data_IF_091577896696
#
_entry.id   IF_091577896696
#
_cell.length_a   1.000
_cell.length_b   1.000
_cell.length_c   1.000
_cell.angle_alpha   90.00
_cell.angle_beta   90.00
_cell.angle_gamma   90.00
#
_symmetry.space_group_name_H-M   'P 1'
#
loop_
_entity.id
_entity.type
_entity.pdbx_description
1 polymer ?
#
# COMPACT_ATOMS: atom_id res chain seq x y z
N UNK A 1 -22.60 5.59 12.32
CA UNK A 1 -21.45 6.90 12.14
C UNK A 1 -21.22 6.67 10.52
N UNK A 2 -22.48 7.98 10.08
CA UNK A 2 -22.24 8.35 8.75
C UNK A 2 -21.71 9.49 8.13
N UNK A 3 -20.02 9.33 7.50
CA UNK A 3 -19.57 10.36 7.03
C UNK A 3 -20.10 10.83 6.11
N UNK A 4 -20.28 12.23 5.84
CA UNK A 4 -20.89 12.90 4.70
C UNK A 4 -19.76 13.43 3.88
N UNK A 5 -19.81 12.42 3.07
CA UNK A 5 -18.34 12.97 1.84
C UNK A 5 -18.97 14.03 1.00
N UNK A 6 -18.04 15.03 1.02
CA UNK A 6 -18.93 16.25 0.19
C UNK A 6 -18.91 16.23 -1.34
N UNK A 7 -19.33 16.40 -2.37
CA UNK A 7 -19.93 16.22 -3.21
C UNK A 7 -18.85 16.29 -4.16
N UNK A 8 -17.22 17.02 -4.48
CA UNK A 8 -16.00 16.87 -4.68
C UNK A 8 -15.42 15.60 -4.68
N UNK A 9 -15.69 15.22 -3.18
CA UNK A 9 -14.85 13.96 -3.19
C UNK A 9 -15.52 12.83 -3.69
N UNK A 10 -16.78 12.41 -4.40
CA UNK A 10 -17.35 11.30 -4.76
C UNK A 10 -16.56 11.06 -5.89
N UNK A 11 -16.18 11.78 -7.14
CA UNK A 11 -15.65 12.23 -8.14
C UNK A 11 -14.37 11.66 -8.34
N UNK A 12 -13.59 11.48 -7.12
CA UNK A 12 -11.84 10.98 -6.61
C UNK A 12 -12.45 9.63 -6.40
N UNK A 13 -13.30 9.64 -5.70
CA UNK A 13 -13.31 7.79 -5.21
C UNK A 13 -13.92 7.06 -6.55
N UNK A 14 -14.82 7.43 -7.29
CA UNK A 14 -14.87 6.79 -8.62
C UNK A 14 -14.07 6.83 -9.62
N UNK A 15 -13.19 7.84 -9.73
CA UNK A 15 -12.07 7.75 -10.74
C UNK A 15 -10.94 6.65 -10.05
N UNK A 16 -10.78 6.77 -8.91
CA UNK A 16 -9.58 6.33 -8.16
C UNK A 16 -9.80 4.16 -8.00
N UNK A 17 -11.46 4.51 -7.81
CA UNK A 17 -12.11 2.73 -7.97
C UNK A 17 -12.12 2.24 -8.94
N UNK A 18 -12.38 2.55 -10.08
CA UNK A 18 -12.00 2.82 -11.39
C UNK A 18 -10.53 2.29 -12.04
N UNK A 19 -9.63 2.86 -11.42
CA UNK A 19 -8.23 2.96 -12.05
C UNK A 19 -7.51 1.31 -11.04
N UNK A 20 -8.43 1.27 -9.85
CA UNK A 20 -7.74 0.23 -9.16
C UNK A 20 -8.36 -0.91 -9.49
N UNK A 21 -9.91 -0.87 -10.35
CA UNK A 21 -10.12 -2.20 -11.22
C UNK A 21 -10.15 -2.28 -12.64
N UNK A 22 -8.92 -1.24 -12.80
CA UNK A 22 -8.13 -1.63 -14.28
C UNK A 22 -6.79 -2.20 -13.63
N UNK A 23 -6.32 -1.87 -12.76
CA UNK A 23 -5.03 -2.60 -12.89
C UNK A 23 -4.97 -4.18 -11.38
N UNK A 24 -6.41 -4.45 -11.44
CA UNK A 24 -5.93 -6.05 -10.34
C UNK A 24 -7.32 -6.97 -10.95
N UNK A 25 -6.72 -7.90 -11.11
CA UNK A 25 -7.93 -9.13 -11.25
C UNK A 25 -9.19 -9.22 -10.26
N UNK A 26 -8.44 -9.16 -8.67
CA UNK A 26 -9.38 -9.45 -7.65
C UNK A 26 -9.27 -8.50 -6.81
N UNK A 27 -9.79 -7.47 -6.04
CA UNK A 27 -9.03 -6.73 -5.26
C UNK A 27 -9.91 -7.48 -3.77
N UNK A 28 -9.10 -7.74 -2.34
CA UNK A 28 -10.10 -8.33 -1.20
C UNK A 28 -9.90 -7.46 -0.89
N UNK A 29 -9.17 -6.51 -0.73
CA UNK A 29 -8.88 -5.22 0.77
C UNK A 29 -8.18 -3.95 -0.05
N UNK A 30 -8.72 -2.92 1.03
CA UNK A 30 -8.55 -1.81 0.32
C UNK A 30 -8.41 -1.02 1.75
N UNK A 31 -7.47 -0.71 2.10
CA UNK A 31 -7.13 0.16 3.53
C UNK A 31 -6.40 1.47 3.51
N UNK A 32 -6.94 2.64 4.78
CA UNK A 32 -6.18 3.62 4.09
C UNK A 32 -4.96 3.36 5.38
N UNK A 33 -3.42 4.28 4.65
CA UNK A 33 -2.76 4.56 5.93
C UNK A 33 -2.53 5.37 6.79
N UNK A 34 -2.98 5.04 8.24
CA UNK A 34 -3.34 5.48 9.35
C UNK A 34 -2.09 6.86 9.22
N UNK A 35 -0.94 6.61 9.09
CA UNK A 35 0.26 7.26 8.86
C UNK A 35 -0.02 8.34 7.99
N UNK A 36 -0.40 8.22 6.89
CA UNK A 36 -0.59 9.39 5.82
C UNK A 36 -2.02 9.38 5.22
N UNK A 37 -2.94 10.39 5.12
CA UNK A 37 -4.49 10.09 4.48
C UNK A 37 -4.58 10.24 3.02
N UNK A 38 -3.29 10.80 2.89
CA UNK A 38 -3.07 10.58 1.06
C UNK A 38 -2.95 9.36 0.84
N UNK A 39 -2.08 8.17 1.72
CA UNK A 39 -1.99 6.61 0.66
C UNK A 39 -3.00 5.96 0.80
N UNK A 40 -3.55 5.38 0.04
CA UNK A 40 -4.22 3.80 -0.12
C UNK A 40 -3.49 2.78 0.05
N UNK A 41 -3.64 1.68 0.46
CA UNK A 41 -2.89 0.59 0.26
C UNK A 41 -4.11 -0.37 -0.47
N UNK A 42 -3.68 -1.31 -1.16
CA UNK A 42 -4.59 -2.18 -2.00
C UNK A 42 -4.41 -3.49 -2.11
N UNK A 43 -4.93 -4.41 -1.54
CA UNK A 43 -4.21 -6.06 -1.87
C UNK A 43 -5.03 -6.81 -2.55
N UNK A 44 -4.72 -7.61 -4.01
CA UNK A 44 -5.00 -8.30 -4.78
C UNK A 44 -4.89 -9.98 -4.80
N UNK A 45 -5.46 -11.01 -5.02
CA UNK A 45 -5.27 -12.36 -5.24
C UNK A 45 -3.92 -12.38 -6.17
N UNK A 46 -3.48 -11.44 -6.83
CA UNK A 46 -2.56 -11.36 -8.06
C UNK A 46 -1.29 -11.08 -7.39
N UNK A 47 -1.16 -11.16 -5.74
CA UNK A 47 -0.14 -11.65 -5.03
C UNK A 47 0.62 -10.38 -5.13
N UNK A 48 -0.05 -9.09 -5.01
CA UNK A 48 0.19 -7.53 -5.05
C UNK A 48 -0.56 -7.19 -4.25
N UNK A 49 0.43 -6.41 -3.70
CA UNK A 49 0.31 -5.03 -2.70
C UNK A 49 0.52 -3.90 -3.15
N UNK A 50 -0.77 -2.91 -3.55
CA UNK A 50 0.14 -1.84 -4.29
C UNK A 50 -0.30 -0.51 -3.61
N UNK A 51 0.18 0.82 -3.31
CA UNK A 51 0.04 1.84 -2.42
C UNK A 51 0.01 3.30 -3.33
N UNK A 52 -1.38 3.57 -3.52
CA UNK A 52 -1.43 4.30 -4.36
C UNK A 52 -1.43 5.78 -3.02
N UNK A 53 -1.28 7.13 -4.21
CA UNK A 53 -1.20 8.42 -3.72
C UNK A 53 -2.92 8.99 -3.91
N UNK A 54 -3.89 9.20 -3.10
CA UNK A 54 -4.97 10.04 -3.88
C UNK A 54 -4.89 11.25 -3.95
N UNK A 55 -4.23 11.70 -3.71
CA UNK A 55 -4.26 13.30 -4.18
C UNK A 55 -3.75 13.25 -5.89
N UNK A 56 -2.79 12.45 -6.21
CA UNK A 56 -2.43 12.53 -7.82
C UNK A 56 -3.09 11.42 -8.30
N UNK A 57 -3.64 10.06 -7.78
CA UNK A 57 -3.82 9.36 -8.33
C UNK A 57 -2.79 8.39 -9.01
N UNK A 58 -1.88 8.31 -8.34
CA UNK A 58 -0.16 7.42 -9.30
C UNK A 58 0.19 6.29 -7.97
N UNK A 59 0.46 5.47 -8.43
CA UNK A 59 0.63 4.27 -8.06
C UNK A 59 2.60 5.08 -7.33
N UNK A 60 2.71 4.62 -5.78
CA UNK A 60 3.94 4.61 -5.70
C UNK A 60 4.97 3.45 -5.49
N UNK A 61 4.01 2.42 -4.78
CA UNK A 61 5.33 1.41 -4.59
C UNK A 61 4.48 0.41 -4.86
N UNK A 62 4.61 -0.57 -5.99
CA UNK A 62 3.75 -2.38 -5.68
C UNK A 62 4.96 -3.19 -5.14
N UNK A 63 4.39 -4.26 -4.52
CA UNK A 63 5.43 -4.69 -3.58
C UNK A 63 4.97 -5.98 -4.01
N UNK A 64 5.52 -7.22 -3.99
CA UNK A 64 4.87 -8.89 -5.09
C UNK A 64 5.23 -9.18 -3.87
N UNK A 65 4.15 -9.99 -3.31
CA UNK A 65 4.31 -11.38 -2.37
C UNK A 65 4.35 -12.81 -2.71
N UNK A 66 4.50 -13.77 -2.23
CA UNK A 66 4.63 -15.24 -2.85
C UNK A 66 3.38 -15.95 -2.62
N UNK A 67 2.72 -14.97 -1.97
CA UNK A 67 0.95 -15.90 -1.96
C UNK A 67 0.06 -14.77 -2.29
N UNK A 68 -1.28 -15.26 -2.14
CA UNK A 68 -2.52 -14.56 -2.17
C UNK A 68 -2.56 -13.77 -0.66
N UNK A 69 -2.78 -12.27 -1.31
CA UNK A 69 -2.99 -11.27 -0.17
C UNK A 69 -4.50 -11.60 0.25
N UNK A 70 -4.96 -11.79 1.51
CA UNK A 70 -6.16 -11.55 2.10
C UNK A 70 -6.67 -10.04 2.15
N UNK A 71 -5.46 -9.77 3.27
CA UNK A 71 -5.71 -8.08 3.96
C UNK A 71 -4.34 -7.52 4.11
N UNK A 72 -4.45 -6.64 3.31
CA UNK A 72 -3.43 -5.93 4.06
C UNK A 72 -3.52 -4.69 4.84
N UNK A 73 -2.80 -4.21 5.61
CA UNK A 73 -2.62 -2.76 6.60
C UNK A 73 -1.81 -1.89 6.74
N UNK A 74 -1.53 -0.70 6.64
CA UNK A 74 -0.52 -0.32 7.30
C UNK A 74 0.06 0.11 8.28
N UNK A 75 1.59 -0.17 8.94
CA UNK A 75 1.75 0.21 10.30
C UNK A 75 1.30 1.33 10.59
N UNK A 76 0.99 1.62 12.05
CA UNK A 76 0.57 2.44 12.88
C UNK A 76 2.10 3.35 12.32
N UNK A 77 3.11 2.57 13.18
CA UNK A 77 4.53 3.44 12.78
C UNK A 77 5.65 2.83 11.72
N UNK A 78 6.20 3.35 11.51
CA UNK A 78 7.70 3.45 10.31
C UNK A 78 7.14 3.09 9.24
N UNK A 79 7.49 3.43 8.23
CA UNK A 79 6.81 3.06 6.68
C UNK A 79 7.13 1.67 6.38
N UNK A 80 5.67 0.47 6.60
CA UNK A 80 5.34 -0.50 6.64
C UNK A 80 4.18 -0.99 6.12
N UNK A 81 4.44 -2.20 5.42
CA UNK A 81 2.55 -2.74 5.37
C UNK A 81 2.71 -4.34 5.82
N UNK A 82 1.69 -4.68 6.52
CA UNK A 82 1.53 -5.72 6.67
C UNK A 82 0.51 -6.28 6.45
N UNK A 83 1.01 -7.64 5.56
CA UNK A 83 -0.03 -8.30 4.74
C UNK A 83 -0.33 -10.11 5.71
N UNK A 84 -1.61 -10.33 5.26
CA UNK A 84 -1.93 -11.75 5.72
C UNK A 84 -2.32 -12.88 4.82
N UNK A 85 -1.73 -13.58 4.32
CA UNK A 85 -2.07 -14.74 3.51
C UNK A 85 -3.71 -15.55 3.44
N UNK A 86 -4.17 -15.67 2.30
CA UNK A 86 -5.84 -16.08 2.14
C UNK A 86 -5.45 -17.51 2.78
N UNK A 87 -4.99 -18.53 2.26
CA UNK A 87 -5.03 -20.05 2.80
C UNK A 87 -3.61 -21.25 3.23
N UNK A 88 -3.76 -21.35 3.95
CA UNK A 88 -2.27 -22.48 3.75
C UNK A 88 -1.75 -21.51 4.66
N UNK A 89 -0.74 -21.09 4.36
CA UNK A 89 -0.02 -20.20 5.24
C UNK A 89 -0.37 -18.93 6.61
N UNK A 90 -0.32 -19.13 8.04
CA UNK A 90 -0.53 -18.30 8.49
C UNK A 90 0.38 -17.30 9.03
N UNK A 91 1.48 -17.40 7.74
CA UNK A 91 2.64 -16.79 7.79
C UNK A 91 2.29 -14.74 7.66
N UNK A 92 2.55 -13.96 8.39
CA UNK A 92 2.21 -12.60 8.81
C UNK A 92 3.78 -11.90 7.98
N UNK A 93 3.31 -11.57 6.80
CA UNK A 93 4.50 -10.85 6.01
C UNK A 93 4.78 -9.58 6.70
N UNK A 94 5.65 -8.50 6.83
CA UNK A 94 6.00 -7.15 6.64
C UNK A 94 7.04 -6.77 6.08
N UNK A 95 6.30 -5.58 5.19
CA UNK A 95 7.24 -4.98 3.97
C UNK A 95 7.78 -3.87 4.49
N UNK A 96 9.12 -3.64 4.66
CA UNK A 96 9.29 -1.84 4.93
C UNK A 96 9.02 -1.41 3.53
N UNK A 97 8.95 -0.28 3.45
CA UNK A 97 8.60 0.93 2.25
C UNK A 97 9.87 2.08 2.65
N UNK A 98 10.53 1.46 3.29
CA UNK A 98 11.69 2.64 3.64
C UNK A 98 12.85 2.50 2.58
N UNK A 99 13.01 4.15 1.74
CA UNK A 99 14.29 4.00 0.55
C UNK A 99 15.59 3.35 1.73
N UNK A 100 16.06 2.44 1.43
CA UNK A 100 17.27 2.10 2.22
C UNK A 100 18.18 3.06 2.39
N UNK A 101 18.16 3.55 3.60
CA UNK A 101 19.12 5.22 3.80
C UNK A 101 20.50 4.05 3.45
N UNK A 102 21.22 5.21 2.61
CA UNK A 102 22.48 4.76 2.03
C UNK A 102 22.86 4.24 3.80
N UNK A 103 23.75 4.03 4.02
CA UNK A 103 24.91 3.53 5.16
C UNK A 103 25.59 4.80 4.97
N UNK A 104 26.26 5.33 5.93
CA UNK A 104 27.20 6.77 6.11
C UNK A 104 28.09 6.23 6.23
N UNK A 105 28.59 5.36 5.35
CA UNK A 105 30.48 4.29 5.69
C UNK A 105 30.87 6.17 5.01
N UNK A 106 31.85 7.10 5.84
CA UNK A 106 32.48 7.46 5.43
C UNK A 106 33.40 7.04 4.54
N UNK A 107 33.31 8.35 3.42
CA UNK A 107 34.76 7.88 2.47
C UNK A 107 35.70 8.35 3.62
N UNK A 108 36.65 7.21 3.91
CA UNK A 108 38.20 7.62 4.64
C UNK A 108 39.07 7.96 3.23
N UNK A 109 39.15 9.46 2.77
CA UNK A 109 39.76 9.71 1.95
C UNK A 109 41.73 9.85 3.05
N UNK A 110 41.97 8.67 2.28
CA UNK A 110 43.29 8.12 2.64
C UNK A 110 44.08 9.55 1.44
N UNK A 111 45.14 10.58 2.59
CA UNK A 111 46.32 11.15 1.92
C UNK A 111 47.52 10.44 1.39
#
# INVERSE_FOLDING_TARGET
>A
MRTRFSSGTEGKAVCLLRQLMRTHRSIYGIDWSQTKPTEIVTCSLDKTIKVWDSKTMTLRTRIKTGYPVWRARGLPFGRGVLSLAQRGETALEMFSREPRIRPWYLTSSGR
#
